data_IF_913573394975
#
_entry.id   IF_913573394975
#
_cell.length_a   1.000
_cell.length_b   1.000
_cell.length_c   1.000
_cell.angle_alpha   90.00
_cell.angle_beta   90.00
_cell.angle_gamma   90.00
#
_symmetry.space_group_name_H-M   'P 1'
#
loop_
_entity.id
_entity.type
_entity.pdbx_description
1 polymer ?
#
# COMPACT_ATOMS: atom_id res chain seq x y z
N UNK A 1 -6.40 9.97 -2.34
CA UNK A 1 -5.61 10.44 -1.70
C UNK A 1 -5.53 10.48 0.21
N UNK A 2 -6.79 10.51 0.44
CA UNK A 2 -7.06 10.81 1.33
C UNK A 2 -7.18 9.18 2.70
N UNK A 3 -7.49 8.37 1.81
CA UNK A 3 -7.43 6.61 2.48
C UNK A 3 -6.24 5.95 2.11
N UNK A 4 -5.62 6.94 1.78
CA UNK A 4 -3.44 6.20 1.38
C UNK A 4 -2.89 6.51 2.76
N UNK A 5 -3.37 7.62 3.02
CA UNK A 5 -2.64 8.34 4.27
C UNK A 5 -3.19 7.87 5.53
N UNK A 6 -4.30 7.57 5.51
CA UNK A 6 -4.79 7.11 7.06
C UNK A 6 -4.46 5.81 6.97
N UNK A 7 -4.30 4.80 6.43
CA UNK A 7 -3.66 3.02 6.74
C UNK A 7 -2.43 3.43 6.66
N UNK A 8 -1.80 4.35 6.16
CA UNK A 8 -0.06 3.96 6.24
C UNK A 8 0.02 5.18 7.61
N UNK A 9 -1.12 5.99 8.04
CA UNK A 9 -0.69 7.00 9.53
C UNK A 9 -0.65 5.72 10.36
N UNK A 10 -2.06 4.90 10.52
CA UNK A 10 -2.55 4.44 11.56
C UNK A 10 -1.35 2.86 12.06
N UNK A 11 -0.53 2.55 10.83
CA UNK A 11 0.04 1.58 10.86
C UNK A 11 1.76 1.77 11.43
N UNK A 12 1.84 3.01 10.91
CA UNK A 12 3.00 3.93 11.57
C UNK A 12 3.14 4.24 12.85
N UNK A 13 1.45 4.78 13.52
CA UNK A 13 0.96 5.15 14.70
C UNK A 13 1.17 4.04 15.65
N UNK A 14 0.97 3.06 15.46
CA UNK A 14 0.87 1.55 15.77
C UNK A 14 2.28 0.87 16.09
N UNK A 15 3.37 0.70 15.10
CA UNK A 15 4.72 0.96 15.51
C UNK A 15 5.55 1.68 16.13
N UNK A 16 5.00 2.89 16.09
CA UNK A 16 5.78 3.47 16.88
C UNK A 16 5.25 3.63 18.25
N UNK A 17 4.15 3.49 18.55
CA UNK A 17 3.51 2.92 20.34
C UNK A 17 4.30 1.48 20.23
N UNK A 18 4.19 0.16 19.68
CA UNK A 18 5.27 -0.88 20.33
C UNK A 18 6.32 -0.55 20.39
N UNK A 19 7.10 0.16 19.70
CA UNK A 19 8.36 0.60 19.97
C UNK A 19 8.78 1.21 21.28
N UNK A 20 7.66 2.35 21.39
CA UNK A 20 7.52 2.89 22.67
C UNK A 20 7.62 2.22 23.83
N UNK A 21 6.82 1.41 23.81
CA UNK A 21 6.26 0.24 25.18
C UNK A 21 7.43 -0.94 24.99
N UNK A 22 8.39 -0.90 24.06
CA UNK A 22 9.54 -1.73 24.14
C UNK A 22 10.86 -0.98 24.92
N UNK A 23 10.93 -0.04 24.12
CA UNK A 23 11.96 0.78 24.95
C UNK A 23 11.33 0.97 26.59
N UNK A 24 10.42 1.46 26.92
CA UNK A 24 10.25 1.91 27.78
C UNK A 24 10.37 0.63 29.00
N UNK A 25 9.76 -0.47 28.12
CA UNK A 25 10.08 -1.85 29.11
C UNK A 25 11.47 -2.01 29.41
N UNK A 26 12.47 -2.04 28.31
CA UNK A 26 14.07 -2.03 28.22
C UNK A 26 14.24 -0.90 29.34
N UNK A 27 13.90 -0.03 29.22
CA UNK A 27 14.79 1.06 30.20
C UNK A 27 14.69 0.78 31.33
N UNK A 28 13.28 0.50 32.03
CA UNK A 28 13.11 -0.01 33.18
C UNK A 28 13.41 -1.10 33.50
N UNK A 29 13.90 -2.37 32.91
CA UNK A 29 14.60 -3.39 33.52
C UNK A 29 15.80 -3.21 32.87
N UNK A 30 16.97 -2.11 32.39
CA UNK A 30 17.94 -2.02 32.69
C UNK A 30 18.40 -1.07 34.17
N UNK A 31 16.83 -0.05 34.66
CA UNK A 31 17.40 0.77 35.51
C UNK A 31 17.26 -0.29 36.86
N UNK A 32 16.54 -1.19 37.00
CA UNK A 32 16.35 -2.05 38.02
C UNK A 32 17.22 -3.20 38.28
N UNK A 33 18.09 -3.73 37.15
CA UNK A 33 18.90 -4.43 37.26
C UNK A 33 20.54 -3.75 37.67
N UNK A 34 20.61 -2.74 37.33
CA UNK A 34 22.09 -1.50 37.37
C UNK A 34 21.72 -1.16 39.29
N UNK A 35 20.52 -0.77 39.50
CA UNK A 35 20.29 -0.60 40.83
C UNK A 35 20.65 -1.96 41.74
N UNK A 36 20.35 -3.15 41.36
CA UNK A 36 20.23 -4.49 42.07
C UNK A 36 21.94 -5.04 42.32
N UNK A 37 22.82 -4.49 40.82
CA UNK A 37 23.86 -4.87 40.89
C UNK A 37 25.19 -3.94 41.62
N UNK A 38 24.84 -2.44 41.61
CA UNK A 38 25.29 -1.63 42.25
C UNK A 38 25.26 -1.87 43.52
N UNK A 39 24.04 -1.72 44.26
CA UNK A 39 23.95 -2.02 46.00
C UNK A 39 24.56 -3.45 46.25
N UNK A 40 24.82 -4.62 45.81
CA UNK A 40 25.74 -5.42 45.57
C UNK A 40 27.23 -5.45 45.74
N UNK A 41 27.68 -4.29 44.51
CA UNK A 41 28.82 -4.20 44.36
C UNK A 41 29.47 -3.17 45.40
N UNK A 42 28.55 -2.12 45.31
CA UNK A 42 29.34 -0.83 46.66
C UNK A 42 29.00 -1.99 47.96
N UNK A 43 28.19 -2.60 48.25
CA UNK A 43 28.00 -3.12 49.91
C UNK A 43 29.23 -4.02 49.85
N UNK A 44 30.07 -5.18 48.98
CA UNK A 44 31.06 -5.60 48.97
C UNK A 44 32.62 -4.92 48.72
N UNK A 45 32.09 -3.69 48.87
CA UNK A 45 33.63 -2.62 48.56
C UNK A 45 33.35 -2.44 49.92
N UNK A 46 32.47 -1.60 50.29
CA UNK A 46 32.40 -0.92 52.05
C UNK A 46 32.65 -1.99 53.17
N UNK A 47 32.15 -3.62 52.73
CA UNK A 47 32.41 -4.45 53.66
C UNK A 47 33.95 -4.96 53.47
N UNK A 48 34.92 -4.97 52.68
CA UNK A 48 36.43 -4.84 52.60
C UNK A 48 37.07 -3.66 52.92
N UNK A 49 36.42 -2.55 52.82
CA UNK A 49 36.99 -1.25 53.24
C UNK A 49 36.94 -1.45 54.97
N UNK A 50 36.04 -1.62 55.52
CA UNK A 50 35.87 -2.34 57.11
C UNK A 50 36.72 -3.20 57.44
N UNK A 51 36.58 -4.34 56.61
CA UNK A 51 37.52 -5.40 57.32
C UNK A 51 38.93 -5.33 57.03
N UNK A 52 39.16 -4.18 56.52
CA UNK A 52 40.72 -3.54 57.08
C UNK A 52 40.94 -2.78 58.02
N UNK A 53 39.83 -1.71 58.20
CA UNK A 53 40.12 -0.80 59.31
C UNK A 53 39.66 -2.02 60.69
N UNK A 54 38.88 -2.83 60.95
CA UNK A 54 38.90 -3.67 61.77
C UNK A 54 40.40 -4.95 61.90
N UNK A 55 40.72 -5.00 60.78
CA UNK A 55 42.24 -5.57 61.28
C UNK A 55 43.23 -5.12 61.65
N UNK A 56 43.27 -3.59 61.21
CA UNK A 56 44.40 -3.14 61.87
C UNK A 56 44.05 -2.50 63.15
N UNK A 57 42.85 -2.51 63.70
CA UNK A 57 42.19 -2.25 65.22
C UNK A 57 42.36 -3.91 66.29
N UNK A 58 42.38 -5.02 65.55
CA UNK A 58 42.64 -6.18 65.75
C UNK A 58 43.93 -6.36 65.90
N UNK A 59 44.68 -5.77 65.38
CA UNK A 59 46.32 -5.84 65.34
C UNK A 59 46.92 -5.16 66.85
N UNK A 60 45.93 -3.90 66.88
CA UNK A 60 46.32 -2.87 68.27
C UNK A 60 46.20 -4.27 69.54
N UNK A 61 44.64 -4.63 69.86
CA UNK A 61 44.15 -5.33 70.38
C UNK A 61 44.79 -6.44 70.71
N UNK A 62 45.30 -7.25 69.85
CA UNK A 62 46.34 -8.31 70.02
C UNK A 62 47.91 -8.01 70.50
N UNK A 63 48.17 -6.72 70.33
CA UNK A 63 49.52 -6.51 70.73
C UNK A 63 49.13 -5.86 72.26
N UNK A 64 47.81 -5.19 72.72
CA UNK A 64 47.66 -4.75 73.87
C UNK A 64 47.67 -3.71 74.23
N UNK A 65 47.91 -3.18 72.66
CA UNK A 65 47.95 -1.41 72.47
C UNK A 65 46.80 -0.23 72.05
N UNK A 66 45.91 -1.05 72.49
CA UNK A 66 44.52 -0.44 72.07
C UNK A 66 44.26 0.67 73.16
N UNK A 67 44.82 0.24 74.01
CA UNK A 67 44.71 1.53 75.26
C UNK A 67 45.71 2.92 75.15
N UNK A 68 46.23 2.55 74.47
CA UNK A 68 47.61 3.63 74.38
C UNK A 68 47.30 4.67 73.68
N UNK A 69 46.85 6.04 73.39
CA UNK A 69 46.48 6.64 72.98
C UNK A 69 47.91 7.09 71.44
N UNK A 70 48.63 7.31 72.03
CA UNK A 70 49.86 7.30 70.77
C UNK A 70 50.04 6.42 69.90
N UNK A 71 49.81 5.05 69.82
CA UNK A 71 49.42 4.09 68.98
C UNK A 71 48.09 3.66 67.90
N UNK A 72 46.93 4.27 68.92
CA UNK A 72 45.84 3.93 68.31
C UNK A 72 45.58 5.16 67.12
N UNK A 73 46.30 6.63 67.97
CA UNK A 73 46.27 7.69 66.86
C UNK A 73 47.63 7.45 65.75
N UNK A 74 48.18 6.66 65.56
CA UNK A 74 49.56 6.31 64.73
C UNK A 74 48.74 5.10 63.91
N UNK A 75 47.61 4.21 64.30
CA UNK A 75 47.26 3.22 63.52
C UNK A 75 46.17 4.00 62.77
N UNK A 76 45.44 5.04 63.06
CA UNK A 76 44.39 5.59 62.61
C UNK A 76 44.76 6.76 61.91
N UNK A 77 45.94 7.03 61.68
CA UNK A 77 46.09 7.79 60.77
C UNK A 77 46.43 7.50 59.20
N UNK A 78 47.72 6.31 59.67
CA UNK A 78 47.69 4.59 58.54
C UNK A 78 46.79 4.17 58.30
N UNK A 79 45.74 4.02 58.73
CA UNK A 79 44.37 3.56 58.07
C UNK A 79 43.65 5.28 57.03
N UNK A 80 43.56 5.85 57.61
CA UNK A 80 43.34 7.45 56.89
C UNK A 80 43.50 7.56 55.66
N UNK A 81 45.18 7.30 55.88
CA UNK A 81 46.15 7.42 54.52
C UNK A 81 46.07 6.08 53.57
N UNK A 82 45.99 5.04 54.02
CA UNK A 82 45.62 4.04 52.80
C UNK A 82 44.02 4.09 52.80
N UNK A 83 43.00 4.64 52.54
CA UNK A 83 41.95 5.17 52.73
C UNK A 83 41.55 6.13 51.45
N UNK A 84 42.49 7.08 51.89
CA UNK A 84 43.20 8.26 50.99
C UNK A 84 42.97 7.75 49.62
N UNK A 85 43.94 6.84 49.46
CA UNK A 85 44.46 5.89 48.04
C UNK A 85 43.89 5.73 47.36
N UNK A 86 42.36 5.11 48.04
CA UNK A 86 41.49 4.19 47.67
C UNK A 86 40.79 5.27 46.44
N UNK A 87 41.06 5.02 45.16
CA UNK A 87 39.95 6.04 44.42
C UNK A 87 39.37 5.12 43.73
N UNK A 88 38.00 4.88 43.49
CA UNK A 88 37.69 4.38 42.15
C UNK A 88 37.78 4.89 40.61
N UNK A 89 37.88 4.53 39.85
CA UNK A 89 37.66 4.97 38.41
C UNK A 89 36.28 5.44 37.86
N UNK A 90 35.72 5.26 38.67
CA UNK A 90 33.97 5.77 38.71
C UNK A 90 33.76 7.06 39.20
N UNK A 91 34.95 7.48 40.06
CA UNK A 91 34.50 8.61 40.89
C UNK A 91 34.26 8.06 42.11
N UNK A 92 34.11 7.34 42.83
CA UNK A 92 33.25 7.04 44.14
C UNK A 92 34.98 7.07 44.66
N UNK A 93 34.49 7.70 45.67
CA UNK A 93 35.33 8.22 47.40
C UNK A 93 35.04 7.70 48.87
N UNK A 94 35.75 7.51 49.41
CA UNK A 94 35.90 7.18 51.15
C UNK A 94 35.58 8.12 51.68
N UNK A 95 34.70 9.04 52.53
CA UNK A 95 34.40 9.65 53.56
C UNK A 95 34.31 8.96 54.91
N UNK A 96 35.04 9.40 55.74
CA UNK A 96 34.70 9.01 57.12
C UNK A 96 34.68 9.99 58.06
N UNK A 97 33.63 9.80 58.83
CA UNK A 97 33.13 10.64 59.93
C UNK A 97 33.19 10.53 61.28
N UNK A 98 33.53 11.20 61.95
CA UNK A 98 33.07 10.48 63.58
C UNK A 98 31.87 10.97 64.20
N UNK A 99 31.65 10.65 65.47
CA UNK A 99 30.25 10.87 66.06
C UNK A 99 29.83 12.15 66.17
N UNK A 100 30.52 13.18 65.76
CA UNK A 100 29.89 14.54 65.58
C UNK A 100 29.71 14.62 64.09
N UNK A 101 29.96 14.39 63.34
CA UNK A 101 29.82 14.46 61.59
C UNK A 101 30.77 14.97 61.66
N UNK A 102 32.08 15.34 61.69
CA UNK A 102 33.12 15.98 61.03
C UNK A 102 33.75 14.82 60.47
N UNK A 103 34.52 15.90 59.47
CA UNK A 103 35.13 14.63 58.23
C UNK A 103 36.64 14.53 58.98
N UNK A 104 37.09 13.23 59.35
CA UNK A 104 37.97 12.69 59.19
C UNK A 104 39.27 12.62 58.31
N UNK A 105 38.22 11.58 57.09
CA UNK A 105 38.51 12.13 55.33
C UNK A 105 37.31 12.19 54.34
N UNK A 106 38.39 13.27 53.81
CA UNK A 106 37.24 13.70 52.81
C UNK A 106 38.04 13.95 51.71
N UNK A 107 38.00 13.82 50.24
CA UNK A 107 38.66 13.98 49.22
C UNK A 107 39.08 15.65 48.65
N UNK A 108 38.13 16.73 49.27
CA UNK A 108 38.22 18.32 49.16
C UNK A 108 38.31 18.95 50.52
N UNK A 109 38.18 18.81 51.75
CA UNK A 109 38.02 18.81 52.62
C UNK A 109 39.02 18.50 53.98
N UNK A 110 40.05 19.70 54.69
CA UNK A 110 40.87 19.44 55.23
C UNK A 110 40.08 18.28 56.97
N UNK A 111 40.58 17.79 57.51
CA UNK A 111 41.07 16.83 58.35
C UNK A 111 39.80 17.88 59.37
N UNK A 112 39.10 16.93 60.31
CA UNK A 112 38.39 17.93 61.30
C UNK A 112 37.13 19.27 60.37
N UNK A 113 37.03 18.99 59.60
CA UNK A 113 36.03 20.41 59.09
C UNK A 113 35.00 19.73 59.89
N UNK A 114 34.22 20.87 60.10
CA UNK A 114 32.51 20.98 60.81
C UNK A 114 31.57 20.87 59.17
N UNK A 115 32.11 21.36 58.09
CA UNK A 115 31.27 21.77 57.36
C UNK A 115 30.37 20.80 56.58
N UNK A 116 30.52 19.26 57.11
CA UNK A 116 29.11 18.05 56.78
C UNK A 116 28.72 17.61 58.03
N UNK A 117 28.74 18.55 58.86
CA UNK A 117 28.34 18.18 60.14
C UNK A 117 26.73 18.47 60.42
N UNK A 118 26.53 19.65 59.70
CA UNK A 118 25.02 19.80 59.78
C UNK A 118 24.42 19.43 57.86
N UNK A 119 25.27 18.46 57.26
CA UNK A 119 24.56 18.56 56.32
C UNK A 119 23.61 17.04 56.07
N UNK A 120 22.36 16.97 55.61
CA UNK A 120 21.64 15.97 55.34
C UNK A 120 21.72 14.60 55.07
N UNK A 121 23.42 14.57 54.40
CA UNK A 121 24.06 13.04 54.66
C UNK A 121 24.06 12.58 56.24
N UNK A 122 25.00 13.44 56.68
CA UNK A 122 25.05 13.64 58.35
C UNK A 122 23.92 13.09 59.02
N UNK A 123 23.26 13.90 58.70
CA UNK A 123 21.74 14.04 59.78
C UNK A 123 21.64 12.90 59.33
N UNK A 124 21.21 12.39 58.52
CA UNK A 124 20.33 10.48 58.18
C UNK A 124 21.21 9.57 58.45
N UNK A 125 22.43 9.37 58.27
CA UNK A 125 23.72 8.51 58.81
C UNK A 125 23.45 8.78 60.12
N UNK A 126 23.20 10.03 61.26
CA UNK A 126 23.33 9.50 62.50
C UNK A 126 21.72 9.67 63.01
N UNK A 127 21.02 9.68 62.44
CA UNK A 127 19.49 8.68 62.54
C UNK A 127 19.23 7.45 62.29
N UNK A 128 19.86 6.69 61.52
CA UNK A 128 20.01 5.25 61.34
C UNK A 128 21.42 4.77 61.50
N UNK A 129 22.07 4.59 62.56
CA UNK A 129 23.39 4.59 62.87
C UNK A 129 23.65 2.78 62.38
N UNK A 130 22.37 1.92 62.05
CA UNK A 130 22.81 0.35 61.51
C UNK A 130 23.64 0.58 59.97
N UNK A 131 24.25 -0.44 59.72
CA UNK A 131 24.62 -0.29 58.03
C UNK A 131 23.57 -0.12 57.00
N UNK A 132 23.94 0.49 56.40
CA UNK A 132 22.60 0.63 54.91
C UNK A 132 23.27 1.87 53.65
N UNK A 133 22.01 2.08 52.92
CA UNK A 133 22.74 2.93 51.75
C UNK A 133 21.27 3.70 51.92
N UNK A 134 21.78 4.91 51.15
CA UNK A 134 20.54 5.99 51.19
C UNK A 134 21.31 6.89 50.20
N UNK A 135 20.45 7.71 49.19
CA UNK A 135 20.50 8.70 48.29
C UNK A 135 20.35 10.04 48.66
N UNK A 136 20.91 11.02 48.91
CA UNK A 136 21.36 11.94 49.69
C UNK A 136 22.00 13.00 48.77
N UNK A 137 21.64 14.27 49.52
CA UNK A 137 22.86 15.87 48.70
C UNK A 137 23.69 15.45 49.65
N UNK A 138 25.03 15.92 48.87
CA UNK A 138 26.51 15.82 49.99
C UNK A 138 27.25 17.00 49.02
N UNK A 139 27.55 18.79 49.66
CA UNK A 139 27.97 19.57 48.92
C UNK A 139 27.30 20.06 47.80
N UNK A 140 25.68 20.01 47.56
CA UNK A 140 25.22 20.56 46.26
C UNK A 140 24.85 19.41 45.32
N UNK A 141 25.67 18.46 45.72
CA UNK A 141 25.32 17.33 44.51
C UNK A 141 24.58 15.75 44.82
N UNK A 142 23.81 15.88 44.44
CA UNK A 142 23.51 14.35 44.73
C UNK A 142 24.28 13.61 44.83
N UNK A 143 24.44 12.22 45.76
CA UNK A 143 25.18 11.27 45.75
C UNK A 143 24.42 9.97 46.67
N UNK A 144 24.76 8.62 45.78
CA UNK A 144 24.08 7.83 46.38
C UNK A 144 25.43 7.24 47.12
N UNK A 145 24.59 6.90 49.27
CA UNK A 145 25.71 6.84 50.23
C UNK A 145 25.65 5.34 50.86
N UNK A 146 26.79 4.23 50.60
CA UNK A 146 26.94 3.29 51.59
C UNK A 146 27.63 3.63 53.19
N UNK A 147 26.97 3.25 54.31
CA UNK A 147 27.40 3.37 55.43
C UNK A 147 27.43 2.55 56.21
N UNK A 148 28.58 2.28 57.28
CA UNK A 148 28.58 1.66 57.90
C UNK A 148 29.31 2.01 59.69
N UNK A 149 28.86 1.84 60.81
CA UNK A 149 29.51 2.47 61.72
C UNK A 149 30.43 1.41 62.68
N UNK A 150 31.78 2.00 62.31
CA UNK A 150 32.87 1.24 63.15
C UNK A 150 33.22 1.59 64.82
N UNK A 151 32.65 1.01 65.63
CA UNK A 151 31.96 1.14 67.25
C UNK A 151 33.28 1.64 68.01
N UNK A 152 35.10 1.12 67.90
CA UNK A 152 35.86 1.19 68.38
C UNK A 152 36.18 2.33 68.39
N UNK A 153 36.31 3.30 67.27
CA UNK A 153 36.59 4.50 66.88
C UNK A 153 35.68 5.34 66.87
N UNK A 154 34.35 4.72 66.81
CA UNK A 154 33.36 5.88 66.42
C UNK A 154 33.50 6.10 65.72
N UNK A 155 33.56 5.52 64.50
CA UNK A 155 34.12 5.98 63.12
C UNK A 155 32.70 6.01 62.22
N UNK A 156 32.01 6.55 61.48
CA UNK A 156 31.03 6.64 60.25
C UNK A 156 31.56 6.13 58.87
N UNK A 157 32.12 5.21 58.38
CA UNK A 157 33.04 5.17 57.48
C UNK A 157 32.19 5.45 56.13
N UNK A 158 32.12 5.49 55.38
CA UNK A 158 31.19 6.13 54.45
C UNK A 158 31.63 5.52 52.97
N UNK A 159 30.93 5.18 51.79
CA UNK A 159 31.39 4.61 50.34
C UNK A 159 30.91 5.60 49.59
N UNK A 160 31.38 7.05 48.95
CA UNK A 160 30.16 7.66 48.39
C UNK A 160 30.16 7.78 46.69
N UNK A 161 29.66 8.08 46.15
CA UNK A 161 29.24 7.93 44.48
C UNK A 161 28.30 8.67 44.01
N UNK A 162 29.02 9.74 42.69
CA UNK A 162 27.66 10.63 42.44
C UNK A 162 26.69 9.64 41.41
N UNK A 163 25.59 10.27 42.19
CA UNK A 163 24.51 9.29 41.23
C UNK A 163 24.41 9.80 39.23
N UNK A 164 24.97 11.38 39.26
CA UNK A 164 25.20 11.33 37.76
C UNK A 164 26.09 9.97 36.97
N UNK A 165 27.10 10.00 38.38
CA UNK A 165 28.63 8.68 37.12
C UNK A 165 27.67 7.37 37.64
N UNK A 166 26.80 7.10 38.34
CA UNK A 166 26.04 5.76 38.83
C UNK A 166 25.31 5.34 37.28
N UNK A 167 24.38 6.71 37.04
CA UNK A 167 23.57 6.71 35.74
C UNK A 167 24.13 6.76 34.71
N UNK A 168 25.18 7.18 34.54
CA UNK A 168 25.71 7.48 33.18
C UNK A 168 26.06 6.52 31.89
N UNK A 169 26.59 5.12 32.15
CA UNK A 169 26.02 3.91 31.35
C UNK A 169 24.86 3.74 30.87
N UNK A 170 23.82 3.98 31.25
CA UNK A 170 22.39 3.78 31.38
C UNK A 170 21.89 4.84 30.31
N UNK A 171 22.12 6.17 31.15
CA UNK A 171 22.00 7.27 29.81
C UNK A 171 22.46 6.99 28.68
N UNK A 172 23.87 6.52 28.35
CA UNK A 172 24.23 6.45 27.28
C UNK A 172 23.94 5.20 26.57
N UNK A 173 23.24 4.10 27.35
CA UNK A 173 22.53 2.95 26.73
C UNK A 173 21.21 3.37 26.00
N UNK A 174 20.04 4.63 26.64
CA UNK A 174 19.14 4.70 26.45
C UNK A 174 19.07 5.79 25.08
N UNK A 175 19.98 6.41 24.73
CA UNK A 175 20.23 7.57 23.60
C UNK A 175 20.52 6.75 22.39
N UNK A 176 21.51 5.65 22.59
CA UNK A 176 21.55 4.38 21.56
C UNK A 176 20.54 3.58 21.14
N UNK A 177 19.92 3.36 22.15
CA UNK A 177 18.37 2.62 21.51
C UNK A 177 17.28 3.55 21.15
N UNK A 178 17.27 4.67 21.57
CA UNK A 178 16.77 5.91 20.93
C UNK A 178 16.89 6.31 19.82
N UNK A 179 18.05 6.14 19.69
CA UNK A 179 18.60 6.67 18.10
C UNK A 179 18.09 5.54 17.02
N UNK A 180 18.33 4.17 17.24
CA UNK A 180 18.51 2.93 16.93
C UNK A 180 16.47 2.81 16.74
N UNK A 181 15.87 2.83 17.80
CA UNK A 181 14.62 3.10 17.51
C UNK A 181 13.69 4.21 16.46
N UNK A 182 14.34 5.94 16.18
CA UNK A 182 13.94 6.41 15.39
C UNK A 182 14.55 6.22 14.05
N UNK A 183 15.51 5.26 13.80
CA UNK A 183 15.94 4.83 12.51
C UNK A 183 15.29 3.58 11.95
N UNK A 184 15.02 2.83 13.02
CA UNK A 184 13.44 2.28 12.70
C UNK A 184 12.46 2.61 12.27
N UNK A 185 11.77 3.66 12.67
CA UNK A 185 10.72 3.92 12.80
C UNK A 185 11.13 4.68 10.99
N UNK A 186 12.12 5.31 10.78
CA UNK A 186 12.35 6.56 9.60
C UNK A 186 12.47 5.34 8.66
N UNK A 187 12.91 3.96 8.66
CA UNK A 187 12.75 3.55 7.26
C UNK A 187 11.64 2.70 7.08
N UNK A 188 11.04 2.15 8.26
CA UNK A 188 9.15 1.71 8.37
C UNK A 188 8.59 2.63 7.64
N UNK A 189 8.52 3.81 8.09
CA UNK A 189 7.88 4.97 7.12
C UNK A 189 7.96 5.52 5.09
N UNK A 190 9.88 4.74 5.44
CA UNK A 190 10.44 5.37 4.03
C UNK A 190 9.55 3.77 3.30
N UNK A 191 10.11 3.02 3.78
CA UNK A 191 9.10 1.70 3.48
C UNK A 191 7.77 1.71 2.92
N UNK A 192 7.12 2.01 3.67
CA UNK A 192 5.33 2.46 3.61
C UNK A 192 4.69 3.97 2.83
N UNK A 193 5.90 4.38 2.85
CA UNK A 193 5.79 5.33 1.47
C UNK A 193 6.22 4.77 -0.04
N UNK A 194 6.91 4.46 0.12
CA UNK A 194 7.25 3.59 -1.63
C UNK A 194 6.47 2.98 -1.68
N UNK A 195 6.02 1.74 -0.73
CA UNK A 195 4.91 0.33 -1.28
C UNK A 195 3.61 1.50 -1.63
N UNK A 196 3.14 2.20 -1.18
CA UNK A 196 1.67 2.68 -1.26
C UNK A 196 1.88 3.45 -2.62
N UNK A 197 3.30 4.34 -2.98
CA UNK A 197 3.23 5.41 -3.97
C UNK A 197 3.36 4.25 -5.41
N UNK A 198 4.12 2.82 -5.13
CA UNK A 198 3.94 1.98 -6.45
C UNK A 198 2.61 1.61 -6.62
N UNK A 199 1.52 0.97 -5.34
CA UNK A 199 0.11 0.32 -5.82
C UNK A 199 -0.43 2.08 -6.68
N UNK A 200 -0.43 3.05 -5.88
CA UNK A 200 -0.99 4.18 -6.77
C UNK A 200 -0.64 4.60 -8.34
N UNK A 201 0.62 4.17 -8.36
CA UNK A 201 0.63 4.63 -9.91
C UNK A 201 0.25 3.62 -10.45
N UNK A 202 -0.37 2.11 -10.00
CA UNK A 202 -0.38 1.51 -11.07
C UNK A 202 -1.88 1.28 -11.15
N UNK A 203 -2.63 1.83 -9.88
CA UNK A 203 -4.03 1.83 -9.90
C UNK A 203 -4.30 3.19 -11.22
N UNK A 204 -3.41 3.91 -11.29
CA UNK A 204 -3.81 5.20 -12.52
C UNK A 204 -3.48 4.59 -13.67
N UNK A 205 -2.61 3.34 -13.43
CA UNK A 205 -2.48 3.25 -14.87
C UNK A 205 -3.64 2.12 -15.84
N UNK A 206 -4.03 1.37 -14.82
CA UNK A 206 -5.28 0.41 -15.00
C UNK A 206 -6.54 1.72 -15.02
N UNK A 207 -6.85 2.44 -14.58
CA UNK A 207 -7.77 3.60 -14.76
C UNK A 207 -7.72 4.30 -16.00
N UNK A 208 -6.64 4.57 -16.57
CA UNK A 208 -5.87 4.87 -17.61
C UNK A 208 -6.39 4.36 -18.83
N UNK A 209 -5.93 2.88 -18.68
CA UNK A 209 -6.44 1.92 -19.92
C UNK A 209 -7.68 1.38 -19.56
N UNK A 210 -8.60 1.73 -18.68
CA UNK A 210 -9.61 1.03 -18.64
C UNK A 210 -10.52 2.30 -19.78
N UNK A 211 -9.98 3.80 -19.10
CA UNK A 211 -10.83 5.16 -19.91
C UNK A 211 -10.27 4.85 -21.26
N UNK A 212 -9.02 4.51 -21.72
CA UNK A 212 -8.71 4.04 -23.28
C UNK A 212 -9.86 3.60 -23.65
N UNK A 213 -10.29 2.28 -23.43
CA UNK A 213 -10.71 0.71 -24.00
C UNK A 213 -12.57 2.05 -23.65
N UNK A 214 -12.86 2.18 -22.92
CA UNK A 214 -14.11 2.94 -22.91
C UNK A 214 -14.31 3.77 -23.82
N UNK A 215 -13.65 4.69 -24.45
CA UNK A 215 -13.59 5.72 -25.51
C UNK A 215 -13.64 5.07 -26.59
N UNK A 216 -12.03 3.97 -26.65
CA UNK A 216 -12.65 3.61 -28.28
C UNK A 216 -14.35 2.77 -28.66
N UNK A 217 -14.89 2.19 -27.17
CA UNK A 217 -15.95 1.61 -27.44
C UNK A 217 -17.35 2.53 -27.66
N UNK A 218 -16.83 3.57 -26.87
CA UNK A 218 -17.64 4.61 -27.07
C UNK A 218 -17.56 5.11 -28.57
N UNK A 219 -16.89 4.95 -29.69
CA UNK A 219 -16.09 5.56 -30.63
C UNK A 219 -16.86 4.25 -31.59
N UNK A 220 -17.40 3.40 -31.19
CA UNK A 220 -17.57 2.49 -32.09
C UNK A 220 -16.22 1.20 -32.47
N UNK A 221 -14.76 1.44 -31.88
CA UNK A 221 -13.76 0.44 -32.20
C UNK A 221 -13.98 -0.68 -31.28
N UNK A 222 -14.33 -1.69 -31.48
CA UNK A 222 -13.89 -2.55 -30.88
C UNK A 222 -13.02 -3.75 -30.90
N UNK A 223 -12.20 -3.13 -31.93
CA UNK A 223 -10.86 -3.53 -32.24
C UNK A 223 -9.61 -3.05 -31.25
N UNK A 224 -9.78 -1.99 -30.30
CA UNK A 224 -8.71 -1.83 -29.25
C UNK A 224 -8.87 -2.90 -28.15
N UNK A 225 -7.47 -3.12 -27.77
CA UNK A 225 -7.31 -3.86 -26.64
C UNK A 225 -6.64 -3.51 -25.73
N UNK A 226 -6.73 -3.52 -24.21
CA UNK A 226 -5.75 -3.34 -23.44
C UNK A 226 -4.51 -3.85 -23.15
N UNK A 227 -3.82 -3.00 -23.21
CA UNK A 227 -1.86 -3.70 -22.59
C UNK A 227 -1.97 -4.11 -21.46
N UNK A 228 -2.09 -5.30 -21.38
CA UNK A 228 -1.68 -5.96 -20.17
C UNK A 228 -0.48 -6.45 -19.84
N UNK A 229 0.28 -6.84 -20.72
CA UNK A 229 1.46 -7.01 -20.51
C UNK A 229 2.31 -5.42 -19.44
N UNK A 230 2.36 -4.13 -20.26
CA UNK A 230 2.28 -3.75 -19.67
C UNK A 230 2.16 -3.05 -18.09
N UNK A 231 1.27 -3.83 -17.10
CA UNK A 231 0.43 -4.00 -16.01
C UNK A 231 1.25 -4.73 -15.19
N UNK A 232 1.36 -4.03 -14.28
CA UNK A 232 1.85 -5.27 -12.83
C UNK A 232 1.50 -6.65 -12.75
N UNK A 233 1.69 -7.32 -12.36
CA UNK A 233 1.08 -8.98 -12.51
C UNK A 233 0.04 -9.36 -11.69
N UNK A 234 -0.04 -8.74 -10.80
CA UNK A 234 -1.24 -8.78 -9.97
C UNK A 234 -2.07 -8.10 -9.80
N UNK A 235 -2.05 -7.15 -10.95
CA UNK A 235 -3.37 -6.33 -11.58
C UNK A 235 -3.59 -6.86 -13.10
N UNK A 236 -2.71 -7.35 -13.61
CA UNK A 236 -3.09 -7.85 -15.28
C UNK A 236 -4.39 -8.62 -15.58
N UNK A 237 -5.17 -9.47 -14.67
CA UNK A 237 -6.01 -10.30 -14.85
C UNK A 237 -7.47 -9.45 -14.98
N UNK A 238 -7.68 -7.66 -14.55
CA UNK A 238 -8.76 -6.84 -14.49
C UNK A 238 -8.00 -6.61 -16.26
N UNK A 239 -7.25 -6.41 -16.78
CA UNK A 239 -6.87 -6.16 -18.41
C UNK A 239 -7.68 -7.16 -18.67
N UNK A 240 -6.94 -8.35 -18.87
CA UNK A 240 -7.23 -9.50 -19.39
C UNK A 240 -8.55 -9.77 -19.31
N UNK A 241 -9.45 -9.75 -18.50
CA UNK A 241 -10.76 -9.47 -18.56
C UNK A 241 -11.81 -8.62 -19.19
N UNK A 242 -11.43 -7.78 -18.99
CA UNK A 242 -12.13 -6.77 -20.03
C UNK A 242 -11.56 -7.02 -21.22
N UNK A 243 -10.59 -7.51 -21.84
CA UNK A 243 -9.95 -8.01 -22.98
C UNK A 243 -11.01 -9.33 -23.36
N UNK A 244 -10.90 -10.19 -22.60
CA UNK A 244 -12.18 -11.58 -22.77
C UNK A 244 -13.55 -11.24 -23.24
N UNK A 245 -13.62 -9.81 -22.32
CA UNK A 245 -15.35 -9.45 -22.27
C UNK A 245 -15.26 -8.87 -24.11
N UNK A 246 -14.40 -8.06 -24.26
CA UNK A 246 -14.12 -7.18 -25.96
C UNK A 246 -14.20 -8.29 -26.91
N UNK A 247 -13.70 -9.47 -26.26
CA UNK A 247 -13.38 -10.45 -27.52
C UNK A 247 -14.95 -11.23 -27.75
N UNK A 248 -15.86 -11.44 -26.96
CA UNK A 248 -16.81 -12.01 -26.85
C UNK A 248 -17.78 -11.42 -27.29
N UNK A 249 -17.85 -10.38 -27.49
CA UNK A 249 -18.67 -9.49 -28.34
C UNK A 249 -18.36 -8.97 -29.76
N UNK A 250 -16.85 -9.33 -30.26
CA UNK A 250 -16.43 -9.02 -31.45
C UNK A 250 -17.00 -10.04 -32.73
N UNK A 251 -17.03 -11.16 -31.92
CA UNK A 251 -17.63 -12.37 -33.02
C UNK A 251 -19.26 -12.23 -33.63
N UNK A 252 -20.15 -12.10 -32.47
CA UNK A 252 -21.44 -11.87 -32.46
C UNK A 252 -21.67 -10.69 -34.11
N UNK A 253 -20.92 -9.61 -33.49
CA UNK A 253 -21.33 -8.56 -34.15
C UNK A 253 -20.37 -8.51 -35.39
N UNK A 254 -19.40 -8.67 -35.95
CA UNK A 254 -18.80 -8.75 -36.92
C UNK A 254 -19.56 -9.68 -38.13
N UNK A 255 -20.17 -11.07 -37.13
CA UNK A 255 -21.40 -11.90 -38.35
C UNK A 255 -22.30 -10.79 -38.82
N UNK A 256 -22.80 -10.28 -37.65
CA UNK A 256 -23.95 -9.30 -37.57
C UNK A 256 -24.28 -8.58 -39.11
N UNK A 257 -23.15 -7.91 -38.83
CA UNK A 257 -22.31 -6.45 -40.01
C UNK A 257 -22.28 -7.46 -41.41
N UNK A 258 -21.63 -8.43 -41.07
CA UNK A 258 -21.74 -9.25 -42.69
C UNK A 258 -22.77 -9.83 -43.29
N UNK A 259 -23.84 -10.55 -42.12
CA UNK A 259 -24.72 -10.51 -43.14
C UNK A 259 -25.85 -9.64 -43.54
N UNK A 260 -25.83 -8.47 -42.75
CA UNK A 260 -26.71 -6.99 -42.86
C UNK A 260 -25.94 -6.68 -43.93
N UNK A 261 -24.95 -6.84 -44.13
CA UNK A 261 -24.05 -5.79 -45.73
C UNK A 261 -24.44 -7.08 -46.43
N UNK A 262 -24.37 -8.20 -47.14
CA UNK A 262 -24.69 -8.92 -47.95
C UNK A 262 -25.70 -8.86 -48.33
N UNK A 263 -27.03 -9.04 -47.71
CA UNK A 263 -28.50 -8.90 -47.44
C UNK A 263 -28.87 -7.16 -48.53
N UNK A 264 -27.75 -6.62 -47.89
CA UNK A 264 -27.87 -4.81 -48.46
C UNK A 264 -27.39 -5.05 -50.13
N UNK A 265 -26.77 -6.13 -50.58
CA UNK A 265 -25.87 -5.98 -51.64
C UNK A 265 -26.97 -7.07 -52.50
N UNK A 266 -27.76 -7.78 -52.06
CA UNK A 266 -28.82 -8.68 -52.82
C UNK A 266 -28.02 -9.70 -52.98
N UNK A 267 -27.24 -10.26 -52.47
CA UNK A 267 -26.81 -11.72 -51.96
C UNK A 267 -27.45 -12.21 -50.89
N UNK A 268 -27.82 -13.38 -50.90
CA UNK A 268 -28.47 -14.04 -49.65
C UNK A 268 -27.27 -15.21 -49.11
N UNK A 269 -26.88 -14.95 -47.75
CA UNK A 269 -26.41 -15.36 -46.90
C UNK A 269 -26.45 -16.69 -46.36
N UNK A 270 -25.88 -17.66 -46.32
CA UNK A 270 -26.18 -18.91 -45.52
C UNK A 270 -26.87 -18.33 -44.05
N UNK A 271 -27.18 -19.57 -43.87
CA UNK A 271 -27.77 -19.57 -42.39
C UNK A 271 -26.73 -19.72 -41.55
N UNK A 272 -26.81 -18.90 -40.26
CA UNK A 272 -25.68 -18.79 -39.38
C UNK A 272 -26.37 -20.16 -38.59
N UNK A 273 -25.24 -21.42 -38.48
CA UNK A 273 -25.25 -22.21 -37.72
C UNK A 273 -24.24 -22.01 -36.60
N UNK A 274 -23.06 -21.22 -36.44
CA UNK A 274 -22.65 -21.02 -35.29
C UNK A 274 -23.83 -20.88 -33.95
N UNK A 275 -23.38 -21.39 -32.55
CA UNK A 275 -24.00 -21.36 -30.99
C UNK A 275 -23.98 -20.32 -30.55
N UNK A 276 -24.96 -19.66 -30.47
CA UNK A 276 -24.67 -18.73 -29.04
C UNK A 276 -26.06 -19.36 -28.02
N UNK A 277 -25.66 -17.77 -26.89
CA UNK A 277 -25.94 -18.32 -25.46
C UNK A 277 -26.85 -16.85 -25.65
N UNK A 278 -27.96 -16.50 -24.42
CA UNK A 278 -28.57 -15.89 -24.20
C UNK A 278 -29.08 -14.29 -25.59
N UNK A 279 -28.84 -13.12 -25.27
CA UNK A 279 -28.71 -12.39 -26.01
C UNK A 279 -28.02 -12.55 -27.47
N UNK A 280 -27.09 -13.05 -27.50
CA UNK A 280 -26.50 -13.05 -28.93
C UNK A 280 -27.06 -14.52 -29.36
N UNK A 281 -28.05 -15.03 -28.92
CA UNK A 281 -29.01 -16.22 -29.56
C UNK A 281 -30.05 -15.66 -30.00
N UNK A 282 -30.54 -14.36 -29.88
CA UNK A 282 -31.64 -14.00 -30.01
C UNK A 282 -31.51 -13.14 -31.31
N UNK A 283 -30.26 -12.52 -31.20
CA UNK A 283 -29.90 -11.61 -32.61
C UNK A 283 -29.52 -12.87 -34.18
N UNK A 284 -28.78 -14.02 -33.42
CA UNK A 284 -28.61 -15.17 -34.64
C UNK A 284 -30.14 -15.44 -35.30
N UNK A 285 -31.38 -15.52 -34.16
CA UNK A 285 -32.30 -16.33 -34.65
C UNK A 285 -32.74 -15.29 -35.43
N UNK A 286 -33.17 -13.86 -34.72
CA UNK A 286 -33.57 -12.67 -35.56
C UNK A 286 -33.22 -12.43 -37.12
N UNK A 287 -31.91 -12.53 -37.03
CA UNK A 287 -30.97 -12.66 -38.66
C UNK A 287 -31.30 -14.01 -39.58
N UNK A 288 -31.61 -15.09 -38.62
CA UNK A 288 -31.78 -16.52 -39.69
C UNK A 288 -32.89 -16.01 -40.48
N UNK A 289 -34.02 -15.55 -39.33
CA UNK A 289 -35.17 -15.58 -40.02
C UNK A 289 -35.44 -14.16 -41.20
N UNK A 290 -34.21 -13.67 -40.74
CA UNK A 290 -34.36 -12.00 -42.21
C UNK A 290 -33.60 -12.78 -43.53
N UNK A 291 -32.94 -13.78 -43.15
CA UNK A 291 -31.95 -14.75 -44.43
C UNK A 291 -33.06 -15.24 -45.19
N UNK A 292 -34.33 -16.41 -44.40
CA UNK A 292 -35.20 -16.57 -44.74
C UNK A 292 -36.56 -16.38 -45.26
N UNK A 293 -36.83 -14.93 -44.93
CA UNK A 293 -37.76 -14.49 -45.03
C UNK A 293 -37.04 -13.57 -47.26
N UNK A 294 -35.77 -12.86 -46.96
CA UNK A 294 -35.12 -12.70 -48.20
C UNK A 294 -34.91 -13.70 -49.70
N UNK A 295 -34.77 -15.10 -48.67
CA UNK A 295 -34.87 -16.00 -49.48
C UNK A 295 -36.28 -16.80 -50.36
N UNK A 296 -36.85 -16.55 -49.12
CA UNK A 296 -38.79 -16.61 -50.08
C UNK A 296 -38.73 -15.95 -50.97
N UNK A 297 -38.39 -14.90 -50.71
CA UNK A 297 -38.94 -13.28 -51.25
C UNK A 297 -38.59 -13.86 -52.64
N UNK A 298 -37.09 -14.35 -53.10
CA UNK A 298 -36.05 -14.31 -53.89
C UNK A 298 -37.03 -15.70 -55.13
N UNK A 299 -36.97 -16.87 -54.34
CA UNK A 299 -37.80 -17.73 -54.80
C UNK A 299 -39.07 -17.70 -55.30
N UNK A 300 -40.10 -16.89 -54.42
CA UNK A 300 -41.31 -16.21 -55.31
C UNK A 300 -41.06 -15.46 -56.27
N UNK A 301 -39.92 -14.27 -56.03
CA UNK A 301 -39.65 -13.86 -57.53
C UNK A 301 -39.15 -14.85 -58.70
N UNK A 302 -38.50 -15.74 -58.83
CA UNK A 302 -37.79 -16.78 -59.47
C UNK A 302 -39.50 -17.39 -60.16
N UNK A 303 -40.60 -18.29 -59.34
CA UNK A 303 -41.30 -18.87 -59.67
C UNK A 303 -42.39 -18.01 -60.44
N UNK A 304 -42.76 -16.61 -60.28
CA UNK A 304 -43.51 -15.93 -60.75
C UNK A 304 -43.16 -15.76 -62.14
N UNK A 305 -41.50 -14.96 -62.19
CA UNK A 305 -40.92 -14.77 -63.86
C UNK A 305 -40.86 -16.32 -64.36
N UNK A 306 -40.94 -17.93 -64.24
CA UNK A 306 -41.42 -18.90 -64.91
C UNK A 306 -42.45 -19.12 -64.62
N UNK A 307 -43.28 -19.27 -63.90
CA UNK A 307 -45.23 -18.77 -64.24
C UNK A 307 -45.51 -18.12 -65.54
N UNK A 308 -45.02 -16.91 -65.31
CA UNK A 308 -45.04 -15.73 -66.82
C UNK A 308 -44.40 -16.39 -67.91
N UNK A 309 -43.57 -17.25 -68.16
CA UNK A 309 -42.74 -17.81 -69.17
C UNK A 309 -43.33 -18.38 -69.48
N UNK A 310 -44.38 -19.83 -68.96
CA UNK A 310 -44.34 -20.78 -68.87
C UNK A 310 -45.93 -20.56 -69.68
N UNK A 311 -46.63 -19.37 -69.22
CA UNK A 311 -48.19 -18.98 -69.51
C UNK A 311 -47.93 -18.25 -70.66
N UNK A 312 -47.36 -17.94 -70.72
CA UNK A 312 -46.81 -16.47 -72.15
C UNK A 312 -47.29 -15.01 -71.62
N UNK A 313 -47.90 -14.91 -70.16
CA UNK A 313 -48.41 -13.98 -69.83
C UNK A 313 -47.03 -13.07 -69.47
N UNK A 314 -46.87 -11.78 -70.48
CA UNK A 314 -46.30 -10.68 -69.88
C UNK A 314 -46.93 -9.63 -69.11
N UNK A 315 -46.49 -8.87 -67.78
CA UNK A 315 -46.98 -7.55 -67.32
C UNK A 315 -46.34 -6.52 -67.54
N UNK A 316 -47.27 -5.19 -67.52
CA UNK A 316 -46.49 -4.08 -67.26
C UNK A 316 -47.72 -3.01 -66.63
N UNK A 317 -46.83 -2.19 -66.25
CA UNK A 317 -47.05 -1.23 -64.81
C UNK A 317 -46.73 -0.02 -65.36
N UNK A 318 -48.33 0.76 -65.30
CA UNK A 318 -47.78 2.38 -66.11
C UNK A 318 -48.11 3.26 -64.28
N UNK A 319 -46.72 4.04 -64.14
CA UNK A 319 -47.00 5.01 -63.12
C UNK A 319 -48.01 6.24 -64.02
N UNK A 320 -48.96 6.51 -63.30
CA UNK A 320 -49.25 7.54 -64.51
C UNK A 320 -48.98 8.52 -63.86
N UNK A 321 -48.54 9.32 -62.84
CA UNK A 321 -48.04 10.75 -61.75
C UNK A 321 -46.35 10.84 -62.40
N UNK A 322 -45.70 9.58 -62.54
CA UNK A 322 -44.11 10.00 -63.49
C UNK A 322 -44.34 9.77 -64.61
N UNK A 323 -45.80 8.81 -65.68
CA UNK A 323 -45.45 8.68 -66.81
C UNK A 323 -44.58 7.01 -67.01
N UNK A 324 -43.68 6.80 -66.49
CA UNK A 324 -42.98 5.87 -66.65
C UNK A 324 -43.57 4.26 -66.71
N UNK A 325 -43.22 3.66 -67.62
CA UNK A 325 -44.37 2.38 -67.55
C UNK A 325 -42.64 1.10 -67.72
N UNK A 326 -43.22 0.25 -66.64
CA UNK A 326 -41.55 -0.85 -66.48
C UNK A 326 -42.66 -2.27 -67.56
N UNK A 327 -42.00 -2.91 -67.99
CA UNK A 327 -42.80 -4.09 -68.68
C UNK A 327 -41.42 -5.71 -67.87
N UNK A 328 -42.35 -6.36 -67.61
CA UNK A 328 -41.72 -7.75 -67.12
C UNK A 328 -41.15 -7.99 -67.81
N UNK A 329 -39.79 -9.24 -68.07
CA UNK A 329 -38.75 -9.77 -68.81
C UNK A 329 -39.49 -10.71 -69.90
N UNK A 330 -40.81 -11.37 -69.55
CA UNK A 330 -41.44 -11.93 -70.69
C UNK A 330 -42.63 -10.89 -71.30
N UNK A 331 -42.75 -9.69 -70.66
CA UNK A 331 -43.92 -8.63 -71.78
C UNK A 331 -42.13 -8.89 -72.82
N UNK A 332 -41.31 -8.26 -72.68
CA UNK A 332 -40.50 -8.08 -73.69
C UNK A 332 -40.22 -9.57 -74.87
N UNK A 333 -40.13 -10.65 -74.07
CA UNK A 333 -39.92 -12.10 -74.70
C UNK A 333 -41.21 -11.90 -75.59
N UNK A 334 -42.21 -11.76 -75.85
CA UNK A 334 -43.44 -12.16 -76.14
C UNK A 334 -43.58 -11.56 -77.81
N UNK A 335 -43.29 -10.02 -77.61
CA UNK A 335 -43.20 -8.97 -78.33
C UNK A 335 -41.71 -9.22 -79.60
N UNK A 336 -40.76 -10.24 -79.02
CA UNK A 336 -39.64 -10.43 -79.78
C UNK A 336 -38.31 -9.64 -79.74
N UNK A 337 -38.79 -8.80 -78.61
CA UNK A 337 -37.99 -7.43 -78.33
C UNK A 337 -36.54 -8.02 -77.92
N UNK A 338 -35.40 -8.26 -78.23
CA UNK A 338 -33.98 -8.18 -78.26
C UNK A 338 -33.30 -7.84 -76.40
N UNK A 339 -32.75 -8.52 -75.76
CA UNK A 339 -32.49 -7.19 -74.22
C UNK A 339 -32.05 -5.91 -74.57
N UNK A 340 -30.94 -6.23 -75.58
CA UNK A 340 -30.05 -4.46 -75.84
C UNK A 340 -31.24 -3.84 -76.85
N UNK A 341 -32.33 -3.62 -76.77
CA UNK A 341 -33.15 -2.28 -77.19
C UNK A 341 -34.60 -2.27 -75.74
N UNK A 342 -34.47 -2.81 -74.99
CA UNK A 342 -35.36 -2.64 -74.00
C UNK A 342 -35.43 -1.09 -73.46
N UNK A 343 -34.13 -0.66 -73.24
CA UNK A 343 -34.39 0.66 -72.96
C UNK A 343 -34.86 1.55 -73.83
N UNK A 344 -34.94 1.13 -75.02
CA UNK A 344 -35.80 2.27 -76.20
C UNK A 344 -36.87 2.40 -75.69
N UNK A 345 -37.49 0.94 -75.54
CA UNK A 345 -38.91 0.87 -75.17
C UNK A 345 -39.81 1.68 -73.70
N UNK A 346 -38.51 1.39 -72.95
CA UNK A 346 -38.94 2.16 -71.67
C UNK A 346 -39.17 3.56 -71.86
N UNK A 347 -38.76 3.97 -72.41
CA UNK A 347 -38.57 5.72 -72.78
C UNK A 347 -39.53 5.99 -73.50
N UNK A 348 -40.80 5.23 -73.88
CA UNK A 348 -41.80 6.25 -75.00
C UNK A 348 -43.02 6.49 -74.03
N UNK A 349 -42.44 7.38 -73.34
CA UNK A 349 -43.82 9.00 -73.18
C UNK A 349 -44.43 9.67 -74.56
N UNK A 350 -43.40 9.74 -75.96
CA UNK A 350 -44.22 10.27 -76.72
C UNK A 350 -45.13 9.53 -77.47
N UNK A 351 -45.17 8.58 -77.60
CA UNK A 351 -46.25 7.81 -78.25
C UNK A 351 -48.01 7.85 -77.68
N UNK A 352 -47.45 7.38 -76.38
CA UNK A 352 -49.11 7.07 -75.60
C UNK A 352 -49.36 8.61 -75.40
N UNK A 353 -48.69 9.83 -75.03
CA UNK A 353 -49.12 10.98 -75.13
C UNK A 353 -50.39 11.92 -76.36
N UNK A 354 -49.85 11.20 -77.71
CA UNK A 354 -50.08 10.88 -78.55
C UNK A 354 -51.63 10.64 -78.49
N UNK A 355 -52.09 9.25 -78.02
CA UNK A 355 -53.10 8.59 -78.04
C UNK A 355 -54.16 9.26 -77.01
N UNK A 356 -53.90 10.12 -75.87
CA UNK A 356 -55.02 11.35 -75.45
C UNK A 356 -55.70 12.05 -75.82
N UNK A 357 -54.98 12.57 -77.31
CA UNK A 357 -55.06 13.91 -77.77
C UNK A 357 -56.10 13.65 -79.61
N UNK A 358 -56.11 12.33 -79.58
CA UNK A 358 -56.98 12.32 -81.03
C UNK A 358 -57.11 10.49 -81.51
N UNK A 359 -58.37 10.41 -81.17
CA UNK A 359 -58.82 8.96 -80.94
C UNK A 359 -58.81 8.08 -82.73
N UNK A 360 -57.94 8.54 -83.24
CA UNK A 360 -57.36 7.38 -84.63
C UNK A 360 -55.67 7.02 -84.47
N UNK A 361 -55.70 6.19 -84.81
CA UNK A 361 -54.36 5.71 -85.17
C UNK A 361 -53.20 5.77 -86.04
N UNK A 362 -51.99 6.60 -85.81
CA UNK A 362 -51.24 7.11 -86.59
C UNK A 362 -50.18 6.07 -87.57
N UNK A 363 -50.21 5.93 -88.91
CA UNK A 363 -49.62 4.98 -89.66
C UNK A 363 -48.02 4.72 -89.67
N UNK A 364 -47.06 5.27 -88.70
CA UNK A 364 -45.85 5.21 -88.76
C UNK A 364 -45.47 4.41 -87.29
N UNK A 365 -46.93 3.43 -86.38
CA UNK A 365 -45.78 2.67 -85.56
C UNK A 365 -44.95 1.47 -86.32
N UNK A 366 -43.86 0.68 -86.40
CA UNK A 366 -43.28 -0.29 -86.15
C UNK A 366 -44.28 -1.24 -86.44
N UNK A 367 -44.39 -2.54 -87.31
CA UNK A 367 -45.68 -3.64 -87.39
C UNK A 367 -45.54 -4.20 -86.34
N UNK A 368 -46.49 -4.34 -85.82
CA UNK A 368 -47.33 -4.98 -84.23
C UNK A 368 -48.36 -5.51 -84.28
N UNK A 369 -49.01 -4.97 -85.54
CA UNK A 369 -50.58 -5.22 -85.78
C UNK A 369 -50.73 -7.05 -85.81
N UNK A 370 -49.96 -7.44 -86.37
CA UNK A 370 -50.42 -8.76 -86.70
C UNK A 370 -50.47 -10.33 -85.83
N UNK A 371 -50.29 -10.00 -84.63
CA UNK A 371 -50.14 -10.72 -84.01
C UNK A 371 -51.23 -11.24 -82.75
N UNK A 372 -52.24 -10.09 -82.76
CA UNK A 372 -53.29 -10.29 -82.09
C UNK A 372 -54.67 -9.98 -82.92
N UNK A 373 -54.84 -11.45 -83.56
CA UNK A 373 -56.45 -11.85 -83.92
C UNK A 373 -56.64 -13.43 -83.31
#
# INVERSE_FOLDING_TARGET
MYTRTRIALVQSISLAIALGTLLAVIAFSVTALVEEKDDRLYGERLAAILKAVESEHAGLVRNGLDGVEAYVQQAQQGVLSDLALLKDAEGAHVLVLDRNGRALLHPTLPAGSTALASSPAANRIRAKPETGTLETELMGASVWLAHARFAPWSWDVCYVMPLGAKHAPVRALLVKLLALAAVGLGLGGAITWAGSARIGAIIRQVLAETRRLRNSVAAGDLSVRGDAPGIESEFRPIVEGFNATMEAFERPMRVTVECATEISQGRIPSPIAERYEGDFNVIKEALNRCIEAVTQLKDREVQLALAQQVAHTGNWVWEIASGNVSWSAEFYRNLGIRRRHRRRCELMPGALRRLKRRGEPSPRAPHLERQFK
#
